data_IF_154995450004
#
_entry.id   IF_154995450004
#
_cell.length_a   1.000
_cell.length_b   1.000
_cell.length_c   1.000
_cell.angle_alpha   90.00
_cell.angle_beta   90.00
_cell.angle_gamma   90.00
#
_symmetry.space_group_name_H-M   'P 1'
#
loop_
_entity.id
_entity.type
_entity.pdbx_description
1 polymer ?
#
# COMPACT_ATOMS: atom_id res chain seq x y z
N UNK A 1 -10.59 18.19 0.80
CA UNK A 1 -10.61 16.64 0.36
C UNK A 1 -8.80 16.67 -0.50
N UNK A 2 -8.95 15.10 -0.66
CA UNK A 2 -7.57 14.85 -0.64
C UNK A 2 -6.17 14.91 -0.31
N UNK A 3 -5.22 15.00 -0.40
CA UNK A 3 -3.71 15.16 0.14
C UNK A 3 -3.73 16.52 1.05
N UNK A 4 -3.64 17.27 0.23
CA UNK A 4 -3.23 18.66 0.87
C UNK A 4 -3.39 19.28 1.88
N UNK A 5 -4.76 18.70 2.42
CA UNK A 5 -5.23 19.33 3.59
C UNK A 5 -4.52 18.65 4.71
N UNK A 6 -3.90 17.28 4.27
CA UNK A 6 -3.27 17.17 5.58
C UNK A 6 -2.13 17.59 6.05
N UNK A 7 -1.73 18.42 5.99
CA UNK A 7 -0.70 19.30 6.73
C UNK A 7 -1.23 19.85 7.58
N UNK A 8 -2.53 20.34 7.75
CA UNK A 8 -3.50 20.91 8.43
C UNK A 8 -3.88 19.82 9.58
N UNK A 9 -3.98 18.77 9.75
CA UNK A 9 -4.74 17.66 10.69
C UNK A 9 -4.44 17.94 11.68
N UNK A 10 -4.48 17.90 13.02
CA UNK A 10 -4.57 18.39 14.14
C UNK A 10 -4.46 16.92 14.74
N UNK A 11 -5.19 16.16 14.61
CA UNK A 11 -5.79 14.85 15.64
C UNK A 11 -6.36 13.71 14.71
N UNK A 12 -5.97 13.04 15.34
CA UNK A 12 -6.99 11.73 14.48
C UNK A 12 -7.07 10.72 15.67
N UNK A 13 -8.73 10.20 15.60
CA UNK A 13 -9.17 9.34 16.91
C UNK A 13 -9.83 8.62 15.65
N UNK A 14 -9.24 6.85 16.22
CA UNK A 14 -9.76 6.06 15.68
C UNK A 14 -11.06 5.06 16.44
N UNK A 15 -11.00 5.18 17.71
CA UNK A 15 -12.04 4.80 18.43
C UNK A 15 -13.44 4.54 18.05
N UNK A 16 -14.26 5.88 17.05
CA UNK A 16 -15.30 5.58 16.20
C UNK A 16 -15.29 4.28 15.11
N UNK A 17 -13.83 3.67 14.67
CA UNK A 17 -14.34 2.24 13.88
C UNK A 17 -14.66 1.28 14.07
N UNK A 18 -15.48 0.50 13.21
CA UNK A 18 -16.41 -0.59 13.39
C UNK A 18 -15.57 -1.31 14.19
N UNK A 19 -16.25 -1.89 15.24
CA UNK A 19 -15.29 -2.98 16.16
C UNK A 19 -15.47 -4.14 15.26
N UNK A 20 -16.69 -4.42 14.31
CA UNK A 20 -16.12 -5.76 13.31
C UNK A 20 -14.90 -5.91 12.79
N UNK A 21 -14.17 -4.99 11.96
CA UNK A 21 -12.59 -4.63 11.86
C UNK A 21 -11.66 -5.59 12.57
N UNK A 22 -12.02 -6.03 14.00
CA UNK A 22 -11.08 -6.99 14.65
C UNK A 22 -10.97 -8.02 14.35
N UNK A 23 -12.19 -8.69 14.21
CA UNK A 23 -12.96 -10.10 13.34
C UNK A 23 -12.39 -10.39 12.26
N UNK A 24 -12.22 -9.49 11.24
CA UNK A 24 -11.88 -9.93 10.00
C UNK A 24 -10.51 -9.57 9.30
N UNK A 25 -10.04 -10.88 8.99
CA UNK A 25 -8.47 -10.63 8.28
C UNK A 25 -9.22 -9.60 6.80
N UNK A 26 -7.89 -8.53 6.87
CA UNK A 26 -8.03 -7.75 5.93
C UNK A 26 -6.87 -7.71 5.47
N UNK A 27 -6.47 -7.90 4.20
CA UNK A 27 -5.43 -8.38 3.42
C UNK A 27 -5.03 -7.23 2.31
N UNK A 28 -3.77 -6.19 2.34
CA UNK A 28 -3.74 -5.04 1.84
C UNK A 28 -3.12 -5.97 0.16
N UNK A 29 -3.58 -6.68 -0.43
CA UNK A 29 -3.13 -7.04 -1.77
C UNK A 29 -2.69 -6.03 -2.64
N UNK A 30 -1.08 -6.03 -3.31
CA UNK A 30 -1.12 -4.62 -3.65
C UNK A 30 1.10 -5.11 -4.58
N UNK A 31 0.57 -4.79 -5.57
CA UNK A 31 1.80 -4.63 -6.47
C UNK A 31 2.83 -4.28 -6.67
N UNK A 32 2.71 -2.85 -5.20
CA UNK A 32 3.78 -1.89 -5.07
C UNK A 32 3.95 -2.20 -3.72
N UNK A 33 5.54 -1.55 -3.01
CA UNK A 33 6.08 -1.95 -1.58
C UNK A 33 6.29 -0.61 -1.19
N UNK A 34 6.44 0.53 -2.30
CA UNK A 34 6.39 1.95 -1.67
C UNK A 34 6.55 2.44 -0.53
N UNK A 35 6.97 2.52 0.42
CA UNK A 35 6.88 3.45 1.69
C UNK A 35 5.89 4.46 1.98
N UNK A 36 5.29 5.09 2.83
CA UNK A 36 4.13 6.34 2.53
C UNK A 36 5.54 7.83 1.75
N UNK A 37 6.42 7.87 2.68
CA UNK A 37 6.90 8.95 2.49
C UNK A 37 8.29 9.10 2.22
N UNK A 38 8.72 10.02 1.28
CA UNK A 38 10.67 10.09 1.06
C UNK A 38 11.04 9.93 -0.78
N UNK A 39 12.07 9.57 -0.86
CA UNK A 39 12.17 9.46 -2.45
C UNK A 39 11.66 8.35 -3.08
N UNK A 40 11.17 7.42 -2.08
CA UNK A 40 10.67 5.75 -2.96
C UNK A 40 9.52 6.17 -2.48
N UNK A 41 8.60 7.37 -1.63
CA UNK A 41 7.00 7.35 -1.00
C UNK A 41 6.46 7.61 -2.49
N UNK A 42 5.14 7.42 -1.60
CA UNK A 42 3.69 7.44 -2.94
C UNK A 42 3.87 8.82 -3.56
N UNK A 43 4.18 10.25 -2.79
CA UNK A 43 4.07 11.18 -3.74
C UNK A 43 5.29 11.61 -4.78
N UNK A 44 6.99 10.89 -4.48
CA UNK A 44 8.06 11.01 -4.86
C UNK A 44 8.03 9.96 -6.78
N UNK A 45 7.05 8.65 -5.84
CA UNK A 45 6.99 7.60 -7.21
C UNK A 45 5.99 8.20 -8.12
N UNK A 46 4.97 8.20 -7.83
CA UNK A 46 3.55 8.38 -8.31
C UNK A 46 2.74 9.76 -8.48
N UNK A 47 3.38 10.50 -7.99
CA UNK A 47 3.05 12.32 -7.67
C UNK A 47 3.10 12.86 -9.62
N UNK A 48 4.18 12.47 -9.98
CA UNK A 48 4.39 13.11 -11.51
C UNK A 48 3.44 12.33 -12.43
N UNK A 49 3.36 10.69 -12.87
CA UNK A 49 2.39 10.52 -13.66
C UNK A 49 1.01 11.09 -13.58
N UNK A 50 0.74 11.58 -11.98
CA UNK A 50 -0.72 11.96 -11.78
C UNK A 50 -0.54 13.55 -11.94
N UNK A 51 0.35 14.19 -12.52
CA UNK A 51 0.26 15.88 -13.19
C UNK A 51 1.13 16.63 -11.68
N UNK A 52 1.75 15.79 -10.75
CA UNK A 52 2.10 16.64 -9.76
C UNK A 52 3.68 17.39 -10.25
N UNK A 53 3.45 18.90 -9.94
CA UNK A 53 4.91 19.71 -10.19
C UNK A 53 5.88 19.15 -9.01
N UNK A 54 6.85 19.25 -8.94
CA UNK A 54 8.49 19.15 -7.85
C UNK A 54 7.87 19.99 -6.99
N UNK A 55 6.70 21.06 -6.56
CA UNK A 55 6.31 21.65 -5.34
C UNK A 55 5.70 20.77 -5.00
N UNK A 56 4.21 20.27 -5.83
CA UNK A 56 3.26 19.64 -5.44
C UNK A 56 3.82 18.44 -4.71
N UNK A 57 4.81 18.00 -5.12
CA UNK A 57 5.85 16.14 -5.07
C UNK A 57 5.84 16.29 -3.18
N UNK A 58 6.85 17.32 -2.84
CA UNK A 58 7.17 17.95 -1.96
C UNK A 58 6.03 18.39 -1.08
N UNK A 59 5.39 18.97 -1.16
CA UNK A 59 3.77 19.62 -0.56
C UNK A 59 3.07 18.36 0.12
N UNK A 60 3.09 17.12 -0.90
CA UNK A 60 2.37 15.83 -0.55
C UNK A 60 3.13 14.76 0.31
N UNK A 61 4.25 14.88 0.18
CA UNK A 61 5.25 14.30 0.99
C UNK A 61 5.51 15.17 2.19
N UNK A 62 5.17 15.99 3.12
CA UNK A 62 5.66 16.86 3.91
C UNK A 62 3.93 16.38 4.52
N UNK A 63 2.87 16.71 4.00
CA UNK A 63 1.59 16.68 4.47
C UNK A 63 1.56 14.82 4.43
N UNK A 64 1.85 14.04 4.06
CA UNK A 64 1.85 11.96 4.52
C UNK A 64 2.96 12.10 5.47
N UNK A 65 3.70 12.70 5.65
CA UNK A 65 4.98 12.44 6.57
C UNK A 65 4.02 13.77 8.25
N UNK A 66 3.64 14.51 8.28
CA UNK A 66 2.71 14.95 9.01
C UNK A 66 1.19 13.87 9.56
N UNK A 67 0.97 13.59 8.38
CA UNK A 67 -0.53 12.49 8.71
C UNK A 67 0.42 11.40 9.69
N UNK A 68 1.15 10.94 9.15
CA UNK A 68 1.66 9.55 9.99
C UNK A 68 2.32 10.00 11.16
N UNK A 69 3.20 11.47 11.79
CA UNK A 69 3.31 12.20 12.85
C UNK A 69 2.05 12.31 13.77
N UNK A 70 0.70 12.47 13.10
CA UNK A 70 -0.72 12.55 13.94
C UNK A 70 -0.83 11.27 14.49
N UNK A 71 -0.84 10.34 13.37
CA UNK A 71 -1.50 9.17 14.13
C UNK A 71 -0.55 8.29 15.06
N UNK A 72 0.77 8.58 14.70
CA UNK A 72 1.81 8.25 15.48
C UNK A 72 1.57 9.03 17.30
N UNK A 73 0.82 9.76 17.33
CA UNK A 73 0.51 10.32 18.56
C UNK A 73 -0.91 9.85 19.15
N UNK A 74 -1.57 9.53 18.03
CA UNK A 74 -2.82 9.08 18.21
C UNK A 74 -3.16 7.60 19.22
N UNK A 75 -2.07 6.75 18.42
CA UNK A 75 -2.04 5.40 18.08
C UNK A 75 -1.07 4.73 18.86
N UNK A 76 -0.01 5.53 18.79
CA UNK A 76 1.49 4.63 19.14
C UNK A 76 2.35 4.77 18.19
N UNK A 77 3.67 4.19 18.55
CA UNK A 77 4.70 4.59 17.71
C UNK A 77 5.01 3.22 16.81
N UNK A 78 3.85 2.05 16.64
CA UNK A 78 3.58 1.50 15.42
C UNK A 78 3.06 2.06 14.20
N UNK A 79 2.43 3.23 14.40
CA UNK A 79 2.17 4.05 13.18
C UNK A 79 3.29 4.56 12.48
N UNK A 80 4.27 4.69 13.09
CA UNK A 80 5.41 5.00 12.39
C UNK A 80 6.11 4.16 11.16
N UNK A 81 6.06 2.81 12.06
CA UNK A 81 6.67 1.60 11.38
C UNK A 81 5.82 1.44 10.23
N UNK A 82 4.32 1.48 10.37
CA UNK A 82 3.45 1.39 9.31
C UNK A 82 3.41 2.01 8.29
N UNK A 83 4.37 3.68 8.17
CA UNK A 83 4.26 4.40 7.46
C UNK A 83 5.74 3.97 6.80
N UNK A 84 6.34 3.34 7.12
CA UNK A 84 7.90 2.64 6.21
C UNK A 84 7.51 0.63 5.97
N UNK A 85 6.45 0.84 6.25
CA UNK A 85 5.74 -1.54 5.51
C UNK A 85 5.55 -0.73 3.98
N UNK A 86 6.00 -1.99 3.68
CA UNK A 86 5.51 -2.38 2.15
C UNK A 86 4.08 -2.16 2.21
N UNK A 87 3.64 -1.62 0.84
CA UNK A 87 2.77 -1.17 0.34
C UNK A 87 1.79 0.16 1.42
N UNK A 88 2.56 0.69 2.10
CA UNK A 88 2.14 2.11 2.48
C UNK A 88 1.83 2.99 1.79
N UNK A 89 2.51 3.39 0.69
CA UNK A 89 2.29 4.52 -0.17
C UNK A 89 1.39 3.88 -1.05
N UNK A 90 0.77 3.06 -0.98
CA UNK A 90 0.04 1.91 -2.45
C UNK A 90 -1.31 3.16 -2.41
N UNK A 91 -1.73 3.54 -3.64
CA UNK A 91 -3.00 4.25 -3.70
C UNK A 91 -2.91 5.58 -3.37
N UNK A 92 -1.52 6.45 -2.98
CA UNK A 92 -1.33 7.56 -2.54
C UNK A 92 -1.61 7.89 -1.30
N UNK A 93 -1.55 6.46 -0.27
CA UNK A 93 -1.18 6.62 1.42
C UNK A 93 -2.82 5.99 1.33
N UNK A 94 -3.69 5.08 0.97
CA UNK A 94 -4.17 4.50 0.90
C UNK A 94 -4.00 3.39 1.83
N UNK A 95 -3.19 2.56 1.16
CA UNK A 95 -2.45 1.33 1.61
C UNK A 95 -1.81 1.41 3.06
N UNK A 96 -1.32 2.60 3.60
CA UNK A 96 -0.83 2.97 5.16
C UNK A 96 -2.33 3.12 5.98
N UNK A 97 -3.24 3.66 5.05
CA UNK A 97 -4.33 3.95 6.21
C UNK A 97 -4.84 2.46 6.17
N UNK A 98 -4.89 1.62 5.31
CA UNK A 98 -5.46 0.24 5.58
C UNK A 98 -4.58 -0.28 6.87
N UNK A 99 -3.39 -0.09 6.64
CA UNK A 99 -2.08 -0.79 7.51
C UNK A 99 -2.47 -0.71 8.96
N UNK A 100 -2.38 0.64 9.25
CA UNK A 100 -2.66 1.40 10.71
C UNK A 100 -4.30 1.64 11.24
N UNK A 101 -4.92 1.55 10.47
CA UNK A 101 -6.57 2.09 10.54
C UNK A 101 -7.33 0.86 10.67
N UNK A 102 -7.01 0.04 9.82
CA UNK A 102 -7.76 -1.75 9.14
C UNK A 102 -7.09 -2.63 9.73
N UNK A 103 -5.89 -2.39 10.46
CA UNK A 103 -5.11 -3.93 11.00
C UNK A 103 -4.52 -4.83 9.66
N UNK A 104 -4.74 -4.25 8.08
CA UNK A 104 -4.64 -4.90 7.31
C UNK A 104 -3.02 -5.45 7.44
N UNK A 105 -3.01 -6.66 6.32
CA UNK A 105 -1.49 -7.63 6.28
C UNK A 105 -1.38 -7.00 4.64
N UNK A 106 -0.17 -6.66 4.12
CA UNK A 106 0.58 -6.73 2.98
C UNK A 106 0.57 -8.13 2.73
N UNK A 107 0.13 -8.13 1.42
CA UNK A 107 1.06 -9.28 0.66
C UNK A 107 0.84 -9.03 -0.67
N UNK A 108 1.61 -9.32 -1.55
CA UNK A 108 2.07 -8.77 -2.98
C UNK A 108 0.81 -9.68 -3.76
N UNK A 109 0.31 -8.93 -4.58
CA UNK A 109 -1.03 -9.03 -5.37
C UNK A 109 -1.46 -10.56 -6.35
N UNK A 110 -0.03 -10.92 -6.68
CA UNK A 110 -0.19 -11.80 -7.26
C UNK A 110 -0.40 -13.70 -6.36
N UNK A 111 0.20 -13.38 -4.93
CA UNK A 111 0.12 -14.14 -4.57
C UNK A 111 -1.57 -14.76 -3.67
N UNK A 112 -1.89 -13.29 -3.89
CA UNK A 112 -3.35 -13.31 -2.90
C UNK A 112 -4.13 -13.85 -4.21
N UNK A 113 -4.04 -13.88 -5.38
CA UNK A 113 -4.74 -14.20 -6.76
C UNK A 113 -4.85 -15.55 -6.81
N UNK A 114 -3.01 -15.88 -6.72
CA UNK A 114 -2.77 -17.63 -6.48
C UNK A 114 -3.41 -18.46 -5.97
N UNK A 115 -3.34 -17.91 -4.76
CA UNK A 115 -4.36 -18.83 -3.36
C UNK A 115 -5.88 -19.19 -3.91
N UNK A 116 -5.95 -17.31 -3.88
CA UNK A 116 -7.95 -17.51 -4.44
C UNK A 116 -8.33 -18.60 -5.63
N UNK A 117 -7.27 -18.57 -6.74
CA UNK A 117 -7.48 -19.17 -7.55
C UNK A 117 -7.02 -21.01 -7.41
N UNK A 118 -6.55 -21.16 -6.01
CA UNK A 118 -6.25 -22.80 -5.79
C UNK A 118 -5.12 -23.00 -7.42
N UNK A 119 -4.39 -22.13 -7.50
CA UNK A 119 -3.58 -22.23 -8.19
C UNK A 119 -2.13 -23.85 -7.70
N UNK A 120 -1.44 -23.47 -6.94
CA UNK A 120 -0.36 -24.53 -6.16
C UNK A 120 -1.26 -25.98 -6.62
N UNK A 121 -2.56 -26.40 -6.06
CA UNK A 121 -2.88 -27.95 -6.30
C UNK A 121 -3.54 -28.10 -7.82
N UNK A 122 -3.44 -26.98 -8.43
CA UNK A 122 -3.90 -27.11 -10.11
C UNK A 122 -2.52 -27.37 -10.71
N UNK A 123 -1.10 -26.98 -10.00
CA UNK A 123 0.01 -26.95 -10.94
C UNK A 123 0.67 -28.33 -10.74
N UNK A 124 0.04 -28.73 -9.39
CA UNK A 124 0.39 -30.15 -9.24
C UNK A 124 0.06 -31.41 -9.98
N UNK A 125 -0.89 -30.77 -10.60
CA UNK A 125 -1.39 -32.08 -11.68
C UNK A 125 -1.30 -31.44 -13.44
N UNK A 126 -0.51 -30.66 -13.37
CA UNK A 126 -0.13 -30.04 -14.42
C UNK A 126 0.90 -30.80 -15.38
N UNK A 127 0.70 -30.98 -16.52
CA UNK A 127 2.44 -30.98 -17.00
C UNK A 127 2.74 -30.64 -18.09
N UNK A 128 1.68 -29.48 -17.96
CA UNK A 128 3.02 -27.97 -19.28
C UNK A 128 1.83 -26.68 -18.27
N UNK A 129 2.36 -25.81 -18.03
CA UNK A 129 1.82 -24.33 -17.40
C UNK A 129 2.29 -23.26 -18.81
N UNK A 130 1.20 -22.81 -19.29
CA UNK A 130 1.41 -21.60 -20.54
C UNK A 130 0.76 -20.37 -19.68
N UNK A 131 2.11 -19.33 -19.42
CA UNK A 131 1.53 -17.85 -18.80
C UNK A 131 2.09 -16.98 -19.61
N UNK A 132 2.04 -15.39 -19.90
CA UNK A 132 2.18 -14.40 -19.89
C UNK A 132 1.33 -12.87 -19.39
N UNK A 133 1.98 -12.10 -20.08
CA UNK A 133 1.11 -10.73 -19.96
C UNK A 133 1.20 -9.67 -21.37
N UNK A 134 0.52 -8.61 -20.99
CA UNK A 134 0.65 -7.42 -22.01
C UNK A 134 1.64 -6.88 -22.12
N UNK A 135 2.50 -6.76 -21.61
CA UNK A 135 4.11 -6.24 -21.12
C UNK A 135 5.19 -6.54 -20.94
N UNK A 136 6.38 -7.03 -20.99
CA UNK A 136 7.49 -7.88 -19.64
C UNK A 136 7.96 -6.23 -19.83
N UNK A 137 7.90 -6.08 -18.16
CA UNK A 137 9.37 -4.86 -18.37
C UNK A 137 9.86 -5.20 -16.74
N UNK A 138 10.37 -4.43 -16.01
CA UNK A 138 11.41 -4.61 -15.08
C UNK A 138 10.42 -4.63 -13.84
N UNK A 139 8.85 -4.41 -13.91
CA UNK A 139 7.97 -4.70 -12.63
C UNK A 139 7.24 -6.02 -13.20
N UNK A 140 7.60 -7.37 -14.14
CA UNK A 140 7.49 -8.41 -14.57
C UNK A 140 8.82 -9.13 -13.46
N UNK A 141 9.82 -8.93 -13.27
CA UNK A 141 10.68 -9.50 -12.68
C UNK A 141 10.68 -9.53 -11.16
N UNK A 142 9.72 -7.96 -10.68
CA UNK A 142 10.06 -8.07 -9.38
C UNK A 142 8.30 -8.96 -8.96
N UNK A 143 7.74 -10.15 -9.78
CA UNK A 143 6.94 -11.04 -8.99
C UNK A 143 5.55 -10.88 -9.51
N UNK A 144 5.19 -10.29 -10.42
CA UNK A 144 3.98 -10.41 -11.28
C UNK A 144 3.93 -11.76 -12.13
N UNK A 145 2.52 -11.80 -12.57
CA UNK A 145 1.63 -12.99 -12.89
C UNK A 145 2.18 -13.68 -13.75
N UNK A 146 3.41 -13.30 -14.69
CA UNK A 146 3.85 -14.51 -15.69
C UNK A 146 5.43 -15.01 -14.23
N UNK A 147 5.84 -14.55 -13.29
CA UNK A 147 7.00 -14.95 -12.47
C UNK A 147 6.71 -15.25 -11.40
N UNK A 148 5.70 -14.76 -10.69
CA UNK A 148 4.65 -15.45 -9.25
C UNK A 148 4.22 -16.94 -9.53
#
# INVERSE_FOLDING_TARGET
PGGGPLKDLATADLSGLDPRLKDVEIVLASDVDNPLTGPKGAPAVYGPQKGAEPADVAALDAALAHYATVLEKAIGPKAAEYAQSPGAGAAGGIGYGALVGLGAGFRPGIDVMLDVLGFAPALERATLVITGEGSLDEQTLHGKAPAG
#
